data_IF_853413108038
#
_entry.id   IF_853413108038
#
_cell.length_a   1.000
_cell.length_b   1.000
_cell.length_c   1.000
_cell.angle_alpha   90.00
_cell.angle_beta   90.00
_cell.angle_gamma   90.00
#
_symmetry.space_group_name_H-M   'P 1'
#
loop_
_entity.id
_entity.type
_entity.pdbx_description
1 polymer ?
#
# COMPACT_ATOMS: atom_id res chain seq x y z
N UNK A 1 -16.80 -10.23 32.28
CA UNK A 1 -15.53 -10.80 32.75
C UNK A 1 -13.64 -10.35 33.50
N UNK A 2 -13.82 -8.90 33.12
CA UNK A 2 -13.08 -8.18 33.71
C UNK A 2 -13.08 -7.80 35.19
N UNK A 3 -14.60 -7.62 35.37
CA UNK A 3 -15.09 -7.97 36.97
C UNK A 3 -15.20 -9.04 37.49
N UNK A 4 -15.22 -10.18 37.05
CA UNK A 4 -15.47 -11.57 37.52
C UNK A 4 -13.94 -11.52 37.76
N UNK A 5 -12.69 -11.48 37.54
CA UNK A 5 -11.56 -11.53 37.65
C UNK A 5 -11.07 -10.64 38.70
N UNK A 6 -11.41 -9.67 38.79
CA UNK A 6 -11.11 -8.72 39.82
C UNK A 6 -11.58 -9.20 41.47
N UNK A 7 -13.03 -9.79 41.00
CA UNK A 7 -13.42 -10.08 42.47
C UNK A 7 -12.81 -11.53 43.25
N UNK A 8 -12.27 -12.45 42.76
CA UNK A 8 -11.80 -13.41 42.64
C UNK A 8 -10.57 -13.57 43.52
N UNK A 9 -10.52 -13.25 44.94
CA UNK A 9 -9.49 -12.99 45.99
C UNK A 9 -8.76 -14.83 46.25
N UNK A 10 -8.37 -15.29 44.71
CA UNK A 10 -8.10 -16.72 45.31
C UNK A 10 -6.90 -16.72 45.88
N UNK A 11 -6.39 -17.45 46.77
CA UNK A 11 -4.89 -17.37 48.13
C UNK A 11 -5.04 -18.92 46.72
N UNK A 12 -3.45 -18.76 46.75
CA UNK A 12 -2.39 -19.69 46.37
C UNK A 12 -2.95 -20.54 46.87
N UNK A 13 -2.89 -22.08 46.33
CA UNK A 13 -3.04 -23.23 47.02
C UNK A 13 -3.42 -24.38 45.78
N UNK A 14 -2.94 -25.13 45.03
CA UNK A 14 -2.71 -26.10 44.19
C UNK A 14 -4.21 -26.82 43.71
N UNK A 15 -4.94 -25.99 43.65
CA UNK A 15 -6.70 -26.11 43.05
C UNK A 15 -6.59 -25.91 41.46
N UNK A 16 -6.73 -27.02 40.37
CA UNK A 16 -6.87 -26.58 39.42
C UNK A 16 -8.50 -26.87 39.32
N UNK A 17 -8.88 -26.02 39.07
CA UNK A 17 -10.49 -25.18 38.72
C UNK A 17 -10.63 -25.29 37.30
N UNK A 18 -11.32 -26.50 36.75
CA UNK A 18 -11.78 -26.69 35.56
C UNK A 18 -13.80 -26.07 35.55
N UNK A 19 -13.51 -25.19 34.82
CA UNK A 19 -15.26 -24.35 34.33
C UNK A 19 -15.09 -24.78 32.54
N UNK A 20 -16.33 -25.21 32.80
CA UNK A 20 -16.62 -25.96 31.20
C UNK A 20 -18.19 -25.32 30.72
N UNK A 21 -18.50 -23.91 30.23
CA UNK A 21 -19.33 -22.90 30.05
C UNK A 21 -19.67 -23.22 28.67
N UNK A 22 -21.05 -22.89 28.84
CA UNK A 22 -21.96 -23.22 27.27
C UNK A 22 -22.65 -21.87 27.26
N UNK A 23 -22.78 -20.95 25.81
CA UNK A 23 -24.18 -20.32 25.97
C UNK A 23 -24.66 -20.03 24.58
N UNK A 24 -25.58 -20.06 23.95
CA UNK A 24 -26.45 -19.89 22.96
C UNK A 24 -25.90 -18.39 22.41
N UNK A 25 -25.43 -17.39 23.40
CA UNK A 25 -25.32 -16.23 22.95
C UNK A 25 -24.44 -15.59 24.34
N UNK A 26 -23.33 -14.97 24.16
CA UNK A 26 -22.50 -14.14 25.01
C UNK A 26 -22.24 -12.89 23.85
N UNK A 27 -22.16 -11.42 24.76
CA UNK A 27 -21.76 -10.27 24.71
C UNK A 27 -20.28 -10.04 25.43
N UNK A 28 -19.07 -9.40 24.58
CA UNK A 28 -17.84 -9.51 25.13
C UNK A 28 -17.31 -7.73 24.48
N UNK A 29 -17.10 -7.19 25.56
CA UNK A 29 -17.02 -5.19 24.96
C UNK A 29 -17.80 -5.07 23.39
N UNK A 30 -19.09 -4.78 23.23
CA UNK A 30 -19.49 -5.13 22.29
C UNK A 30 -19.76 -6.17 21.44
N UNK A 31 -18.95 -7.52 21.14
CA UNK A 31 -19.11 -8.24 20.21
C UNK A 31 -19.77 -9.41 20.93
N UNK A 32 -21.02 -9.72 19.96
CA UNK A 32 -21.58 -10.90 20.65
C UNK A 32 -21.19 -12.27 19.99
N UNK A 33 -20.92 -13.38 20.83
CA UNK A 33 -20.73 -14.59 20.42
C UNK A 33 -21.71 -15.52 20.23
N UNK A 34 -21.99 -16.49 19.26
CA UNK A 34 -23.19 -16.67 19.32
C UNK A 34 -22.66 -18.62 19.46
N UNK A 35 -22.97 -19.65 19.80
CA UNK A 35 -22.81 -20.44 20.06
C UNK A 35 -21.50 -20.70 20.81
N UNK A 36 -21.14 -20.26 22.17
CA UNK A 36 -20.04 -19.91 22.56
C UNK A 36 -19.90 -21.30 23.37
N UNK A 37 -18.37 -21.67 23.42
CA UNK A 37 -18.16 -23.03 24.22
C UNK A 37 -16.74 -22.34 24.78
N UNK A 38 -16.90 -22.46 25.84
CA UNK A 38 -15.37 -21.87 26.88
C UNK A 38 -15.02 -22.92 27.99
N UNK A 39 -13.69 -22.98 28.25
CA UNK A 39 -13.27 -24.10 29.19
C UNK A 39 -12.27 -23.20 29.41
N UNK A 40 -11.93 -23.01 30.59
CA UNK A 40 -11.13 -22.56 31.81
C UNK A 40 -10.22 -23.11 32.79
N UNK A 41 -9.06 -23.18 33.02
CA UNK A 41 -8.72 -24.00 33.46
C UNK A 41 -7.55 -22.65 34.50
N UNK A 42 -7.35 -23.06 35.41
CA UNK A 42 -5.95 -22.89 36.79
C UNK A 42 -5.39 -23.44 36.41
N UNK A 43 -4.26 -23.29 36.08
CA UNK A 43 -2.61 -23.68 36.29
C UNK A 43 -1.62 -23.15 37.21
N UNK A 44 -0.45 -22.94 37.73
CA UNK A 44 0.16 -22.83 39.12
C UNK A 44 0.70 -20.86 38.78
N UNK A 45 0.47 -20.69 37.79
CA UNK A 45 1.09 -19.42 37.22
C UNK A 45 0.10 -18.62 36.13
N UNK A 46 -0.83 -19.11 35.48
CA UNK A 46 -1.63 -18.33 34.42
C UNK A 46 -2.95 -19.37 34.88
N UNK A 47 -4.10 -18.56 34.06
CA UNK A 47 -5.32 -18.96 33.58
C UNK A 47 -5.37 -19.21 32.32
N UNK A 48 -5.87 -20.36 31.59
CA UNK A 48 -6.00 -20.54 30.53
C UNK A 48 -7.65 -21.14 30.18
N UNK A 49 -7.90 -19.94 28.93
CA UNK A 49 -9.27 -20.10 28.69
C UNK A 49 -9.53 -20.51 27.11
N UNK A 50 -9.32 -21.63 27.02
CA UNK A 50 -9.63 -21.98 25.55
C UNK A 50 -10.97 -22.24 24.92
N UNK A 51 -11.81 -21.50 24.08
CA UNK A 51 -13.12 -20.95 23.70
C UNK A 51 -12.96 -21.48 22.08
N UNK A 52 -14.44 -21.75 21.60
CA UNK A 52 -15.13 -21.83 20.57
C UNK A 52 -16.64 -21.00 20.35
N UNK A 53 -15.89 -20.95 19.26
CA UNK A 53 -17.41 -20.54 18.61
C UNK A 53 -18.02 -20.22 17.16
N UNK A 54 -19.47 -20.31 16.53
CA UNK A 54 -19.70 -20.09 15.10
C UNK A 54 -18.64 -19.30 14.19
N UNK A 55 -18.11 -18.01 14.75
CA UNK A 55 -16.81 -17.53 13.86
C UNK A 55 -15.53 -17.41 14.53
N UNK A 56 -14.80 -17.76 15.17
CA UNK A 56 -13.48 -17.75 16.19
C UNK A 56 -13.51 -19.03 16.86
N UNK A 57 -12.21 -19.36 16.95
CA UNK A 57 -12.08 -20.15 18.31
C UNK A 57 -10.49 -20.33 18.78
N UNK A 58 -9.84 -20.02 20.22
CA UNK A 58 -9.29 -20.13 20.28
C UNK A 58 -8.54 -20.24 21.78
N UNK A 59 -7.51 -19.47 22.29
CA UNK A 59 -7.15 -19.60 23.74
C UNK A 59 -6.74 -18.09 24.29
N UNK A 60 -6.92 -17.85 25.32
CA UNK A 60 -6.69 -16.30 26.26
C UNK A 60 -6.27 -17.33 27.49
N UNK A 61 -4.65 -16.86 27.60
CA UNK A 61 -3.40 -17.17 28.56
C UNK A 61 -3.42 -15.87 29.17
N UNK A 62 -3.38 -15.78 30.71
CA UNK A 62 -3.60 -14.49 31.64
C UNK A 62 -2.73 -15.13 32.55
N UNK A 63 -1.59 -14.42 33.00
CA UNK A 63 -0.71 -15.02 33.11
C UNK A 63 -1.03 -13.77 35.19
N UNK A 64 -0.43 -14.50 36.10
CA UNK A 64 -0.31 -14.28 37.40
C UNK A 64 0.28 -12.91 37.34
N UNK A 65 1.21 -13.16 36.67
CA UNK A 65 2.47 -11.67 37.06
C UNK A 65 2.09 -10.61 36.21
N UNK A 66 2.10 -9.61 36.95
CA UNK A 66 1.78 -8.53 36.85
C UNK A 66 2.58 -7.33 35.48
N UNK A 67 3.61 -8.25 35.52
CA UNK A 67 4.45 -7.49 34.70
C UNK A 67 4.40 -8.20 33.32
N UNK A 68 3.31 -9.26 32.80
CA UNK A 68 2.82 -10.18 31.40
C UNK A 68 1.71 -9.36 31.40
N UNK A 69 1.67 -9.22 30.06
CA UNK A 69 0.40 -9.02 29.54
C UNK A 69 -0.36 -10.11 28.96
N UNK A 70 -1.58 -10.55 29.07
CA UNK A 70 -2.76 -11.66 28.90
C UNK A 70 -2.06 -12.03 27.46
N UNK A 71 -2.15 -12.98 26.43
CA UNK A 71 -1.66 -13.47 25.33
C UNK A 71 -3.08 -14.39 24.80
N UNK A 72 -3.91 -13.72 23.60
CA UNK A 72 -4.95 -14.11 23.32
C UNK A 72 -4.62 -14.59 21.55
N UNK A 73 -4.57 -15.93 21.48
CA UNK A 73 -3.99 -16.47 20.21
C UNK A 73 -5.31 -17.09 19.51
N UNK A 74 -5.83 -16.70 18.17
CA UNK A 74 -6.87 -17.17 17.74
C UNK A 74 -6.69 -18.17 16.64
N UNK A 75 -6.87 -19.53 16.55
CA UNK A 75 -6.98 -20.60 15.37
C UNK A 75 -7.23 -20.08 13.85
N UNK A 76 -8.19 -19.24 14.48
CA UNK A 76 -9.16 -18.62 12.94
C UNK A 76 -9.91 -17.43 13.45
N UNK A 77 -10.37 -16.45 12.73
CA UNK A 77 -10.87 -15.46 13.12
C UNK A 77 -12.21 -14.63 11.98
N UNK A 78 -13.37 -15.20 11.98
CA UNK A 78 -13.91 -14.95 10.55
C UNK A 78 -14.84 -13.93 10.63
N UNK A 79 -14.38 -13.09 9.83
CA UNK A 79 -15.40 -11.38 9.97
C UNK A 79 -16.66 -11.63 8.68
N UNK A 80 -17.86 -12.54 8.83
CA UNK A 80 -18.85 -12.05 8.00
C UNK A 80 -19.16 -10.67 7.95
N UNK A 81 -20.17 -10.79 6.65
CA UNK A 81 -20.28 -9.20 6.34
C UNK A 81 -21.42 -8.49 7.06
N UNK A 82 -22.41 -9.51 7.88
CA UNK A 82 -22.60 -8.95 9.49
C UNK A 82 -21.94 -8.15 10.32
N UNK A 83 -21.02 -8.44 10.13
CA UNK A 83 -19.78 -7.80 11.35
C UNK A 83 -20.13 -6.50 10.55
N UNK A 84 -19.22 -6.22 9.46
CA UNK A 84 -19.20 -5.04 9.31
C UNK A 84 -20.37 -3.99 8.93
N UNK A 85 -21.37 -4.95 8.64
CA UNK A 85 -22.90 -3.69 8.28
C UNK A 85 -23.36 -3.71 9.93
N UNK A 86 -22.93 -4.20 10.69
CA UNK A 86 -24.12 -4.54 12.22
C UNK A 86 -23.46 -4.26 13.42
N UNK A 87 -21.99 -4.83 13.62
CA UNK A 87 -21.19 -5.04 14.92
C UNK A 87 -20.40 -4.00 15.07
N UNK A 88 -19.67 -3.63 13.96
CA UNK A 88 -18.55 -2.20 14.48
C UNK A 88 -19.15 -0.82 13.81
N UNK A 89 -20.24 -0.89 13.10
CA UNK A 89 -20.47 0.26 12.92
C UNK A 89 -21.24 1.90 13.59
N UNK A 90 -22.02 0.94 15.21
CA UNK A 90 -22.84 1.73 15.86
C UNK A 90 -21.75 2.58 17.07
N UNK A 91 -20.71 2.54 16.73
CA UNK A 91 -20.46 3.45 17.88
C UNK A 91 -20.07 3.25 19.11
N UNK A 92 -20.00 1.67 19.39
CA UNK A 92 -20.07 1.29 20.82
C UNK A 92 -18.24 1.32 20.98
N UNK A 93 -17.29 1.23 19.99
CA UNK A 93 -16.30 0.69 20.79
C UNK A 93 -15.58 1.58 20.66
N UNK A 94 -15.21 2.05 21.95
CA UNK A 94 -13.87 3.38 22.98
C UNK A 94 -12.92 2.86 22.83
N UNK A 95 -11.85 3.03 21.79
CA UNK A 95 -10.56 2.49 22.04
C UNK A 95 -9.77 2.54 22.73
N UNK A 96 -10.05 3.61 23.85
CA UNK A 96 -9.74 3.57 25.13
C UNK A 96 -9.24 2.86 26.68
N UNK A 97 -10.96 2.11 25.90
CA UNK A 97 -11.21 1.27 26.89
C UNK A 97 -10.99 -0.51 26.60
N UNK A 98 -9.66 -0.29 25.23
CA UNK A 98 -8.93 -2.11 25.13
C UNK A 98 -8.11 -2.15 26.05
N UNK A 99 -8.19 -3.40 26.42
CA UNK A 99 -7.36 -4.15 27.13
C UNK A 99 -5.96 -4.31 26.66
N UNK A 100 -4.46 -3.96 27.36
CA UNK A 100 -3.22 -4.58 27.17
C UNK A 100 -3.93 -6.20 26.51
N UNK A 101 -2.97 -6.30 25.66
CA UNK A 101 -3.44 -8.27 25.03
C UNK A 101 -2.22 -8.17 23.90
N UNK A 102 -1.07 -9.44 23.92
CA UNK A 102 -0.71 -9.76 22.91
C UNK A 102 -1.12 -10.43 22.33
N UNK A 103 -1.76 -10.19 20.61
CA UNK A 103 -2.76 -11.00 20.02
C UNK A 103 -1.74 -11.82 18.76
N UNK A 104 -2.41 -13.44 18.45
CA UNK A 104 -2.17 -13.77 17.70
C UNK A 104 -3.43 -14.11 16.36
N UNK A 105 -3.37 -13.91 15.86
CA UNK A 105 -4.45 -14.74 14.37
C UNK A 105 -4.06 -15.79 13.49
N UNK A 106 -3.99 -16.86 13.52
CA UNK A 106 -3.38 -17.98 12.69
C UNK A 106 -4.14 -18.01 11.11
N UNK A 107 -5.55 -17.60 10.95
CA UNK A 107 -6.23 -16.88 9.97
C UNK A 107 -7.46 -16.31 10.15
N UNK A 108 -7.07 -15.26 9.35
CA UNK A 108 -8.05 -14.40 9.12
C UNK A 108 -8.68 -14.13 8.51
N UNK A 109 -10.00 -14.65 8.10
CA UNK A 109 -11.10 -14.44 7.17
C UNK A 109 -11.89 -13.12 7.11
N UNK A 110 -12.30 -12.49 6.29
CA UNK A 110 -13.11 -11.26 5.97
C UNK A 110 -13.93 -11.39 4.69
N UNK A 111 -15.20 -11.24 5.05
CA UNK A 111 -16.45 -11.80 3.78
C UNK A 111 -15.34 -12.96 2.79
N UNK A 112 -15.88 -14.31 3.50
CA UNK A 112 -15.24 -15.44 2.86
C UNK A 112 -13.62 -15.27 1.82
N UNK A 113 -12.69 -14.43 2.42
CA UNK A 113 -11.64 -14.50 1.35
C UNK A 113 -10.64 -14.29 2.80
N UNK A 114 -9.89 -15.52 3.12
CA UNK A 114 -8.68 -15.40 3.24
C UNK A 114 -7.63 -14.35 3.40
N UNK A 115 -7.76 -13.44 4.40
CA UNK A 115 -6.51 -12.44 3.94
C UNK A 115 -5.28 -12.48 4.52
N UNK A 116 -5.08 -13.81 5.42
CA UNK A 116 -3.84 -14.29 5.98
C UNK A 116 -3.82 -14.30 7.62
N UNK A 117 -2.64 -14.14 8.26
CA UNK A 117 -2.45 -14.38 9.57
C UNK A 117 -1.79 -12.95 10.07
N UNK A 118 -2.05 -12.63 11.44
CA UNK A 118 -0.99 -11.21 11.88
C UNK A 118 -0.76 -11.71 13.43
N UNK A 119 0.31 -11.16 13.89
CA UNK A 119 0.31 -10.64 15.10
C UNK A 119 0.81 -9.46 15.64
N UNK A 120 0.33 -8.61 16.61
CA UNK A 120 0.48 -7.32 17.18
C UNK A 120 0.36 -7.37 18.63
N UNK A 121 1.01 -6.58 19.38
CA UNK A 121 0.88 -6.05 20.45
C UNK A 121 -0.36 -5.32 21.01
N UNK A 122 -1.53 -4.91 21.57
CA UNK A 122 -2.37 -4.01 21.44
C UNK A 122 -2.37 -3.50 23.08
N UNK A 123 -2.13 -2.45 22.81
CA UNK A 123 -2.04 -1.47 24.08
C UNK A 123 -2.63 -0.11 24.24
N UNK A 124 -3.25 -0.24 25.62
CA UNK A 124 -4.42 0.96 25.80
C UNK A 124 -3.36 2.22 25.95
N UNK A 125 -3.55 3.27 25.34
CA UNK A 125 -3.02 5.00 25.58
C UNK A 125 -4.28 5.72 26.20
N UNK A 126 -3.67 6.60 26.70
CA UNK A 126 -4.35 8.07 27.36
C UNK A 126 -5.58 8.42 26.03
N UNK A 127 -5.28 8.26 24.83
CA UNK A 127 -5.96 8.96 23.69
C UNK A 127 -6.68 7.83 22.63
N UNK A 128 -6.41 6.40 23.12
CA UNK A 128 -6.78 5.18 22.79
C UNK A 128 -6.31 3.95 22.38
N UNK A 129 -6.35 3.44 21.23
CA UNK A 129 -5.41 2.01 21.43
C UNK A 129 -4.37 1.82 20.58
N UNK A 130 -3.00 1.24 20.66
CA UNK A 130 -1.78 1.18 19.83
C UNK A 130 -1.77 -0.33 19.33
N UNK A 131 -2.09 -0.45 18.34
CA UNK A 131 -1.65 -1.72 18.01
C UNK A 131 -0.24 -1.94 17.10
N UNK A 132 1.15 -2.21 18.09
CA UNK A 132 2.66 -2.11 17.96
C UNK A 132 2.88 -3.22 17.27
N UNK A 133 4.12 -3.37 16.91
CA UNK A 133 5.15 -4.63 16.74
C UNK A 133 4.52 -5.59 15.51
N UNK A 134 3.74 -5.19 14.63
CA UNK A 134 2.55 -6.14 13.76
C UNK A 134 3.50 -6.39 12.77
N UNK A 135 3.32 -7.94 13.15
CA UNK A 135 4.10 -8.87 12.24
C UNK A 135 2.90 -9.88 11.54
N UNK A 136 3.39 -10.06 10.38
CA UNK A 136 2.53 -11.51 9.45
C UNK A 136 2.44 -11.13 8.11
N UNK A 137 1.75 -11.82 7.33
CA UNK A 137 1.08 -11.84 6.19
C UNK A 137 -0.18 -11.64 6.06
N UNK A 138 -0.53 -10.11 5.28
CA UNK A 138 -1.78 -9.70 5.09
C UNK A 138 -2.16 -9.42 3.42
N UNK A 139 -3.06 -10.14 2.84
CA UNK A 139 -3.23 -9.58 1.63
C UNK A 139 -1.88 -9.61 0.42
N UNK A 140 -1.21 -10.49 0.80
CA UNK A 140 0.25 -10.67 -0.08
C UNK A 140 1.07 -9.77 0.54
N UNK A 141 1.02 -9.24 1.56
CA UNK A 141 1.87 -8.19 2.31
C UNK A 141 2.36 -9.03 3.49
N UNK A 142 3.56 -8.59 3.35
CA UNK A 142 4.60 -9.13 4.76
C UNK A 142 5.10 -8.23 5.81
N UNK A 143 4.70 -8.19 7.02
CA UNK A 143 5.11 -7.08 8.37
C UNK A 143 6.47 -8.01 9.25
N UNK A 144 6.92 -7.04 9.52
CA UNK A 144 8.16 -7.71 10.96
C UNK A 144 8.61 -8.74 10.03
N UNK A 145 9.51 -9.06 9.29
CA UNK A 145 9.71 -10.04 8.99
C UNK A 145 11.16 -9.73 8.51
N UNK A 146 11.50 -8.60 8.36
CA UNK A 146 13.21 -7.89 8.35
C UNK A 146 13.47 -7.13 9.94
N UNK A 147 14.13 -7.57 10.69
CA UNK A 147 14.87 -7.37 12.05
C UNK A 147 15.11 -5.94 11.40
N UNK A 148 15.96 -5.85 10.97
CA UNK A 148 16.20 -4.34 10.20
C UNK A 148 15.63 -3.29 10.27
N UNK A 149 14.25 -3.30 10.21
CA UNK A 149 13.09 -1.86 9.28
C UNK A 149 12.53 -2.07 11.04
N UNK A 150 12.09 -0.69 11.18
CA UNK A 150 10.83 -0.79 12.09
C UNK A 150 9.55 -1.15 11.44
N UNK A 151 9.52 -1.90 12.96
CA UNK A 151 7.91 -2.62 12.59
C UNK A 151 6.40 -1.77 12.21
N UNK A 152 5.01 -2.56 11.45
CA UNK A 152 4.21 -1.72 11.14
C UNK A 152 4.10 -1.91 11.95
N UNK A 153 3.27 -0.19 12.64
CA UNK A 153 2.30 0.59 13.53
C UNK A 153 1.14 0.90 13.62
N UNK A 154 0.01 1.12 13.93
CA UNK A 154 -1.46 1.24 13.82
C UNK A 154 -1.91 1.61 15.18
N UNK A 155 -2.23 2.92 15.02
CA UNK A 155 -3.08 3.53 16.23
C UNK A 155 -4.14 4.17 15.79
N UNK A 156 -5.09 3.65 16.56
CA UNK A 156 -6.59 3.96 16.73
C UNK A 156 -7.23 5.04 17.83
N UNK A 157 -6.92 6.45 18.10
CA UNK A 157 -7.77 7.26 19.04
C UNK A 157 -8.92 8.38 19.04
N UNK A 158 -9.13 8.36 20.35
CA UNK A 158 -10.03 9.53 19.98
C UNK A 158 -9.75 10.91 20.98
N UNK A 159 -10.15 11.99 20.61
CA UNK A 159 -10.18 13.08 21.08
C UNK A 159 -11.41 14.27 20.80
N UNK A 160 -11.39 15.40 21.19
CA UNK A 160 -12.32 16.41 21.59
C UNK A 160 -12.97 16.57 19.82
N UNK A 161 -12.38 15.69 19.01
CA UNK A 161 -13.11 16.54 17.76
C UNK A 161 -13.62 15.16 16.72
N UNK A 162 -13.24 13.64 18.01
CA UNK A 162 -14.00 12.69 17.20
C UNK A 162 -12.74 11.51 17.26
N UNK A 163 -12.91 10.20 16.37
CA UNK A 163 -11.89 9.59 16.43
C UNK A 163 -11.04 9.59 15.01
N UNK A 164 -9.90 9.29 15.25
CA UNK A 164 -8.86 9.61 14.04
C UNK A 164 -8.01 7.77 14.23
N UNK A 165 -7.43 7.55 12.92
CA UNK A 165 -6.65 6.56 13.06
C UNK A 165 -5.02 6.76 12.21
N UNK A 166 -3.98 6.12 12.85
CA UNK A 166 -2.59 6.36 11.61
C UNK A 166 -2.24 5.12 11.67
N UNK A 167 -1.40 5.28 10.58
CA UNK A 167 -0.80 3.60 9.84
C UNK A 167 0.46 4.21 9.49
N UNK A 168 1.78 3.72 10.37
CA UNK A 168 3.17 3.92 10.14
C UNK A 168 3.59 2.78 10.08
N UNK A 169 4.90 3.02 8.74
CA UNK A 169 5.88 1.60 9.26
C UNK A 169 5.82 1.39 7.58
N UNK A 170 7.07 0.03 7.64
CA UNK A 170 7.10 -0.53 6.33
C UNK A 170 6.11 -1.68 5.86
N UNK A 171 6.08 -2.43 4.97
CA UNK A 171 5.84 -3.82 4.46
C UNK A 171 6.38 -4.71 3.23
N UNK A 172 6.96 -5.27 2.79
CA UNK A 172 7.40 -6.19 1.97
C UNK A 172 6.35 -6.63 1.41
N UNK A 173 6.95 -7.53 0.30
CA UNK A 173 5.88 -7.94 -0.91
C UNK A 173 6.79 -9.01 -1.89
N UNK A 174 6.24 -9.97 -2.12
CA UNK A 174 7.09 -10.75 -3.43
C UNK A 174 6.68 -10.20 -4.30
N UNK A 175 5.40 -10.55 -4.78
CA UNK A 175 4.58 -9.89 -6.02
C UNK A 175 3.47 -9.35 -6.08
N UNK A 176 3.38 -7.57 -6.24
CA UNK A 176 2.19 -6.68 -6.27
C UNK A 176 0.76 -7.66 -6.45
N UNK A 177 1.18 -8.35 -8.06
CA UNK A 177 -0.33 -9.18 -8.50
C UNK A 177 -0.85 -9.95 -7.34
N UNK A 178 -0.17 -10.44 -6.00
CA UNK A 178 -1.13 -11.21 -5.11
C UNK A 178 -2.01 -10.14 -3.99
N UNK A 179 -1.71 -9.06 -4.30
CA UNK A 179 -2.74 -7.45 -3.68
C UNK A 179 -3.68 -7.77 -4.69
N UNK A 180 -3.82 -7.53 -5.84
CA UNK A 180 -4.33 -7.51 -6.21
C UNK A 180 -5.51 -8.48 -6.31
N UNK A 181 -4.80 -9.78 -6.64
CA UNK A 181 -6.11 -11.57 -6.59
C UNK A 181 -6.41 -11.34 -5.30
N UNK A 182 -5.86 -11.29 -4.31
CA UNK A 182 -6.13 -11.00 -2.84
C UNK A 182 -7.47 -10.26 -2.58
N UNK A 183 -7.76 -8.11 -3.15
CA UNK A 183 -8.74 -8.13 -3.59
C UNK A 183 -9.48 -7.87 -4.29
N UNK A 184 -9.32 -9.32 -4.92
CA UNK A 184 -10.62 -9.97 -5.88
C UNK A 184 -10.51 -8.53 -7.63
N UNK A 185 -9.28 -7.99 -7.35
CA UNK A 185 -9.22 -6.67 -8.82
C UNK A 185 -8.30 -7.89 -9.84
N UNK A 186 -8.68 -7.47 -11.01
CA UNK A 186 -7.93 -7.70 -12.05
C UNK A 186 -6.28 -7.21 -12.32
N UNK A 187 -5.73 -8.55 -12.62
CA UNK A 187 -4.06 -8.15 -12.36
C UNK A 187 -4.07 -7.25 -13.34
N UNK A 188 -3.04 -5.89 -12.95
CA UNK A 188 -2.48 -5.36 -13.94
C UNK A 188 -1.18 -5.09 -13.76
N UNK A 189 -0.59 -5.85 -12.91
CA UNK A 189 0.76 -5.49 -12.62
C UNK A 189 1.06 -7.37 -11.89
N UNK A 190 2.66 -7.45 -11.99
CA UNK A 190 3.23 -7.95 -10.78
C UNK A 190 4.71 -7.73 -11.29
N UNK A 191 5.57 -7.94 -10.21
CA UNK A 191 6.61 -7.59 -9.47
C UNK A 191 7.42 -8.96 -8.98
N UNK A 192 9.00 -9.16 -9.01
CA UNK A 192 9.32 -9.99 -8.18
C UNK A 192 9.79 -9.99 -7.13
N UNK A 193 9.83 -8.31 -5.84
CA UNK A 193 9.78 -7.95 -5.03
C UNK A 193 9.12 -6.47 -5.16
N UNK A 194 9.12 -6.29 -4.14
CA UNK A 194 8.66 -4.77 -3.27
C UNK A 194 8.82 -4.24 -1.87
N UNK A 195 8.77 -3.21 -1.54
CA UNK A 195 8.79 -2.63 -0.33
C UNK A 195 7.66 -1.18 -0.77
N UNK A 196 7.01 -1.07 0.58
CA UNK A 196 6.07 -0.17 1.01
C UNK A 196 6.19 0.22 1.99
N UNK A 197 6.28 1.58 2.27
CA UNK A 197 6.27 2.24 3.71
C UNK A 197 4.97 3.28 3.61
N UNK A 198 4.47 3.65 4.92
CA UNK A 198 3.23 4.36 5.18
C UNK A 198 3.62 5.11 5.89
N UNK A 199 2.70 6.39 5.99
CA UNK A 199 2.76 7.17 6.75
C UNK A 199 1.46 7.76 6.57
N UNK A 200 0.14 7.27 6.98
CA UNK A 200 -0.99 7.84 6.58
C UNK A 200 -1.88 7.99 7.70
N UNK A 201 -2.86 8.67 7.66
CA UNK A 201 -3.97 9.40 8.75
C UNK A 201 -4.96 9.64 8.18
N UNK A 202 -5.72 9.48 9.13
CA UNK A 202 -7.40 9.80 8.46
C UNK A 202 -8.20 10.50 10.16
N UNK A 203 -8.95 11.09 9.61
CA UNK A 203 -10.14 11.47 11.31
C UNK A 203 -11.61 10.98 11.02
N UNK A 204 -11.04 9.77 11.32
CA UNK A 204 -12.33 8.62 11.83
C UNK A 204 -11.89 7.05 12.33
N UNK A 205 -12.78 6.32 12.42
CA UNK A 205 -12.64 4.72 13.04
C UNK A 205 -11.60 4.33 11.52
N UNK A 206 -11.43 3.20 11.88
CA UNK A 206 -10.38 2.17 11.30
C UNK A 206 -11.09 1.78 9.86
N UNK A 207 -11.87 1.58 9.91
CA UNK A 207 -12.95 1.20 9.15
C UNK A 207 -13.78 2.16 8.11
N UNK A 208 -13.96 3.29 8.66
CA UNK A 208 -14.24 4.59 7.62
C UNK A 208 -13.30 5.31 7.00
N UNK A 209 -12.51 4.91 6.50
CA UNK A 209 -11.10 4.79 5.61
C UNK A 209 -11.71 5.35 4.69
N UNK A 210 -11.46 6.66 3.70
CA UNK A 210 -12.19 6.84 2.53
C UNK A 210 -10.85 7.77 1.77
N UNK A 211 -11.22 7.68 0.73
CA UNK A 211 -10.62 8.65 -0.47
C UNK A 211 -10.38 10.04 0.04
N UNK A 212 -11.33 10.43 0.50
CA UNK A 212 -12.06 11.85 1.10
C UNK A 212 -10.49 12.07 1.85
N UNK A 213 -10.85 11.53 2.99
CA UNK A 213 -10.46 11.67 4.80
C UNK A 213 -8.61 11.75 4.76
N UNK A 214 -8.23 10.57 3.64
CA UNK A 214 -7.19 9.95 3.35
C UNK A 214 -5.85 11.35 3.47
N UNK A 215 -5.02 11.03 4.66
CA UNK A 215 -3.81 12.24 4.25
C UNK A 215 -2.37 11.78 4.99
N UNK A 216 -1.20 12.46 4.18
CA UNK A 216 -0.31 11.84 4.51
C UNK A 216 0.61 11.10 3.48
N UNK A 217 1.60 10.79 3.41
CA UNK A 217 2.61 9.74 2.50
C UNK A 217 2.51 8.24 2.15
N UNK A 218 2.70 7.77 1.14
CA UNK A 218 2.78 6.67 0.56
C UNK A 218 3.89 6.16 -0.36
N UNK A 219 4.93 5.46 -0.02
CA UNK A 219 6.03 5.42 -0.42
C UNK A 219 6.25 3.70 -0.84
N UNK A 220 6.85 3.70 -2.60
CA UNK A 220 6.62 2.29 -2.86
C UNK A 220 7.80 2.31 -4.12
N UNK A 221 8.12 0.35 -3.73
CA UNK A 221 9.24 0.67 -4.88
C UNK A 221 9.19 -0.85 -5.28
N UNK A 222 8.93 -1.21 -6.29
CA UNK A 222 9.04 -2.65 -7.32
C UNK A 222 10.16 -2.68 -7.77
N UNK A 223 10.40 -4.07 -7.86
CA UNK A 223 11.33 -4.50 -9.02
C UNK A 223 11.06 -5.60 -9.74
N UNK A 224 11.37 -5.94 -10.57
CA UNK A 224 11.20 -6.79 -11.72
C UNK A 224 10.25 -7.57 -12.49
N UNK A 225 8.84 -6.43 -12.94
CA UNK A 225 8.12 -6.84 -12.79
C UNK A 225 7.51 -6.52 -14.51
N UNK A 226 6.03 -6.87 -14.69
CA UNK A 226 5.03 -6.50 -15.72
C UNK A 226 3.78 -6.01 -15.48
N UNK A 227 3.64 -4.76 -16.05
CA UNK A 227 2.54 -3.71 -16.22
C UNK A 227 1.42 -4.78 -17.61
N UNK A 228 0.49 -5.03 -17.35
CA UNK A 228 -0.48 -6.30 -18.09
C UNK A 228 -1.53 -4.84 -18.79
N UNK A 229 -1.86 -5.09 -19.95
CA UNK A 229 -2.38 -4.27 -20.69
C UNK A 229 -4.45 -5.09 -20.40
N UNK A 230 -4.93 -4.40 -19.82
CA UNK A 230 -6.33 -4.06 -19.47
C UNK A 230 -7.02 -4.19 -20.95
N UNK A 231 -7.32 -5.01 -21.36
CA UNK A 231 -8.20 -5.29 -22.77
C UNK A 231 -10.21 -5.20 -22.08
N UNK A 232 -10.29 -5.37 -20.90
CA UNK A 232 -11.62 -4.71 -20.66
C UNK A 232 -11.84 -3.83 -19.56
N UNK A 233 -13.27 -3.44 -19.77
CA UNK A 233 -14.06 -1.88 -18.88
C UNK A 233 -13.58 -1.97 -17.29
N UNK A 234 -12.24 -2.00 -17.12
CA UNK A 234 -12.08 -1.90 -15.73
C UNK A 234 -12.29 -0.31 -15.01
N UNK A 235 -12.32 -0.95 -13.64
CA UNK A 235 -12.95 0.86 -13.15
C UNK A 235 -11.91 1.27 -13.04
N UNK A 236 -12.14 2.88 -12.56
CA UNK A 236 -11.52 4.09 -13.44
C UNK A 236 -9.64 4.12 -12.10
N UNK A 237 -9.42 3.27 -11.37
CA UNK A 237 -7.96 2.57 -10.61
C UNK A 237 -7.29 2.07 -11.73
N UNK A 238 -7.98 0.81 -12.21
CA UNK A 238 -7.07 -0.02 -13.10
C UNK A 238 -7.40 1.01 -14.52
N UNK A 239 -7.69 1.98 -14.94
CA UNK A 239 -7.79 2.77 -16.19
C UNK A 239 -6.54 3.60 -16.03
N UNK A 240 -6.23 3.96 -14.97
CA UNK A 240 -4.93 4.90 -14.56
C UNK A 240 -3.88 4.57 -14.98
N UNK A 241 -4.14 2.88 -14.44
CA UNK A 241 -2.89 1.76 -14.92
C UNK A 241 -2.60 1.24 -16.71
N UNK A 242 -3.88 1.35 -16.98
CA UNK A 242 -4.09 1.76 -18.69
C UNK A 242 -3.31 2.65 -19.23
N UNK A 243 -3.36 3.75 -18.56
CA UNK A 243 -2.62 4.60 -18.99
C UNK A 243 -1.00 4.83 -19.38
N UNK A 244 -0.66 3.50 -18.93
CA UNK A 244 0.50 3.41 -19.09
C UNK A 244 0.84 2.18 -20.20
N UNK A 245 -0.51 2.15 -21.18
CA UNK A 245 -0.75 1.62 -22.68
C UNK A 245 0.51 2.17 -23.50
N UNK A 246 1.65 2.35 -22.76
CA UNK A 246 2.66 2.82 -23.68
C UNK A 246 2.83 2.56 -25.28
N UNK A 247 2.37 1.06 -25.46
CA UNK A 247 2.39 0.57 -26.71
C UNK A 247 1.57 1.35 -27.98
N UNK A 248 0.40 1.89 -27.13
CA UNK A 248 -0.58 2.73 -28.42
C UNK A 248 0.15 4.25 -28.32
N UNK A 249 1.13 4.34 -27.75
CA UNK A 249 1.74 5.74 -27.87
C UNK A 249 2.91 5.62 -28.95
N UNK A 250 3.89 4.74 -29.13
CA UNK A 250 4.23 4.37 -29.66
C UNK A 250 3.94 4.31 -31.16
N UNK A 251 2.83 3.38 -31.26
CA UNK A 251 2.20 3.60 -32.54
C UNK A 251 2.09 5.06 -33.41
N UNK A 252 2.00 5.75 -32.27
CA UNK A 252 1.49 7.64 -32.85
C UNK A 252 2.46 8.34 -33.15
N UNK A 253 4.29 7.78 -32.63
CA UNK A 253 4.72 8.37 -32.80
C UNK A 253 6.11 7.60 -34.17
N UNK A 254 5.11 6.91 -34.53
CA UNK A 254 5.57 6.37 -35.99
C UNK A 254 7.46 5.84 -35.66
N UNK A 255 7.48 5.53 -34.69
CA UNK A 255 9.35 5.14 -34.63
C UNK A 255 8.80 3.63 -34.60
N UNK A 256 9.59 2.88 -35.70
CA UNK A 256 9.82 1.45 -35.74
C UNK A 256 9.89 0.54 -34.34
N UNK A 257 8.89 0.20 -33.58
CA UNK A 257 9.00 -0.63 -32.49
C UNK A 257 8.03 -1.55 -32.30
N UNK A 258 8.12 -2.58 -33.52
CA UNK A 258 7.07 -3.21 -33.64
C UNK A 258 7.03 -4.50 -33.02
N UNK A 259 8.15 -4.82 -32.23
CA UNK A 259 8.66 -5.78 -31.48
C UNK A 259 7.81 -5.48 -30.11
N UNK A 260 7.65 -4.16 -29.48
CA UNK A 260 7.31 -4.03 -27.88
C UNK A 260 5.61 -3.70 -27.99
N UNK A 261 5.42 -3.11 -29.50
CA UNK A 261 3.55 -2.61 -29.52
C UNK A 261 2.47 -3.80 -29.58
N UNK A 262 3.14 -4.89 -29.45
CA UNK A 262 2.25 -6.28 -28.72
C UNK A 262 2.09 -6.61 -27.90
N UNK A 263 2.90 -6.35 -26.58
CA UNK A 263 3.00 -7.04 -25.22
C UNK A 263 2.78 -6.30 -24.43
N UNK A 264 2.85 -7.12 -23.13
CA UNK A 264 2.75 -6.66 -22.18
C UNK A 264 4.20 -5.38 -21.63
N UNK A 265 4.51 -4.70 -20.68
CA UNK A 265 5.35 -3.80 -20.52
C UNK A 265 6.25 -3.91 -19.52
N UNK A 266 7.09 -5.09 -19.71
CA UNK A 266 8.20 -5.32 -18.36
C UNK A 266 8.72 -4.07 -17.92
N UNK A 267 8.97 -3.89 -16.30
CA UNK A 267 10.13 -3.03 -16.27
C UNK A 267 11.32 -3.98 -14.90
N UNK A 268 12.33 -2.75 -14.77
CA UNK A 268 13.17 -3.54 -14.06
C UNK A 268 12.89 -2.69 -12.50
N UNK A 269 12.59 -1.79 -12.57
CA UNK A 269 12.42 -0.59 -11.03
C UNK A 269 11.09 0.29 -11.67
N UNK A 270 10.17 -0.04 -10.44
CA UNK A 270 9.43 1.01 -10.72
C UNK A 270 9.28 1.81 -9.29
N UNK A 271 9.15 3.29 -9.32
CA UNK A 271 9.27 4.14 -7.44
C UNK A 271 8.36 5.32 -7.73
N UNK A 272 7.82 5.64 -6.79
CA UNK A 272 7.07 6.32 -6.38
C UNK A 272 6.77 7.07 -4.63
N UNK A 273 6.51 8.15 -4.72
CA UNK A 273 6.15 8.67 -3.37
C UNK A 273 4.89 9.44 -3.74
N UNK A 274 3.62 9.33 -3.28
CA UNK A 274 2.44 9.86 -3.22
C UNK A 274 2.36 10.49 -1.98
N UNK A 275 1.56 11.80 -1.74
CA UNK A 275 1.14 12.55 -0.99
C UNK A 275 -0.50 12.68 -1.25
N UNK A 276 -0.73 12.31 -0.11
CA UNK A 276 -2.58 11.94 0.08
C UNK A 276 -2.70 13.62 1.35
N UNK A 277 -3.98 14.59 0.71
CA UNK A 277 -4.37 15.92 1.24
C UNK A 277 -5.50 16.00 0.56
N UNK A 278 -7.00 16.34 1.26
CA UNK A 278 -7.98 17.08 0.81
C UNK A 278 -8.34 16.20 -0.66
N UNK A 279 -8.54 14.71 -0.62
CA UNK A 279 -8.84 14.22 -1.72
C UNK A 279 -8.03 14.52 -3.19
N UNK A 280 -6.94 14.71 -3.05
CA UNK A 280 -6.11 14.49 -3.87
C UNK A 280 -4.50 13.73 -3.80
N UNK A 281 -4.19 13.15 -4.57
CA UNK A 281 -3.04 12.07 -4.14
C UNK A 281 -2.12 12.91 -5.17
N UNK A 282 -0.67 13.55 -4.88
CA UNK A 282 0.27 14.20 -5.65
C UNK A 282 1.40 13.55 -5.40
N UNK A 283 1.90 13.41 -6.76
CA UNK A 283 3.50 12.69 -6.89
C UNK A 283 4.65 13.67 -6.25
N UNK A 284 4.80 13.58 -5.18
CA UNK A 284 5.96 14.11 -4.65
C UNK A 284 7.06 14.12 -5.28
N UNK A 285 7.39 13.24 -5.66
CA UNK A 285 8.64 13.02 -6.20
C UNK A 285 8.56 12.08 -7.49
N UNK A 286 8.93 12.46 -8.66
CA UNK A 286 9.10 11.75 -9.66
C UNK A 286 8.38 10.32 -9.70
N UNK A 287 7.31 9.68 -10.12
CA UNK A 287 7.00 8.24 -10.18
C UNK A 287 8.16 7.92 -11.69
N UNK A 288 9.46 7.25 -10.93
CA UNK A 288 10.86 6.47 -11.98
C UNK A 288 9.87 5.13 -12.31
N UNK A 289 10.17 4.74 -13.39
CA UNK A 289 9.92 3.49 -13.88
C UNK A 289 11.24 3.40 -15.14
N UNK A 290 12.34 2.36 -14.74
CA UNK A 290 13.55 1.91 -15.05
C UNK A 290 13.10 0.58 -16.21
N UNK A 291 12.91 0.37 -17.30
CA UNK A 291 12.51 -0.38 -18.21
C UNK A 291 13.83 -0.94 -19.32
N UNK A 292 14.02 -2.55 -19.82
CA UNK A 292 14.99 -2.66 -21.03
C UNK A 292 14.68 -1.44 -22.26
N UNK A 293 13.56 -1.26 -22.47
CA UNK A 293 13.83 0.00 -23.43
C UNK A 293 13.70 1.62 -22.90
N UNK A 294 14.07 1.56 -22.28
CA UNK A 294 13.92 3.20 -21.43
C UNK A 294 13.75 3.16 -20.44
N UNK A 295 13.38 4.91 -19.81
CA UNK A 295 12.85 4.95 -18.64
C UNK A 295 11.86 5.99 -18.76
N UNK A 296 10.97 6.21 -18.09
CA UNK A 296 9.55 7.26 -17.50
C UNK A 296 9.54 7.91 -16.82
N UNK A 297 9.51 8.69 -16.31
CA UNK A 297 8.96 9.61 -15.39
C UNK A 297 8.05 10.26 -15.36
N UNK A 298 6.61 10.43 -13.87
CA UNK A 298 5.96 10.98 -14.53
C UNK A 298 5.63 12.08 -13.19
N UNK A 299 5.15 13.46 -12.68
CA UNK A 299 4.92 13.92 -12.03
C UNK A 299 3.29 14.34 -12.02
N UNK A 300 2.04 14.26 -11.05
CA UNK A 300 1.03 14.74 -11.48
C UNK A 300 0.33 14.99 -10.00
N UNK A 301 -0.84 15.70 -9.90
CA UNK A 301 -1.94 15.73 -9.21
C UNK A 301 -2.96 14.48 -9.92
N UNK A 302 -3.60 14.04 -8.38
CA UNK A 302 -4.97 12.87 -8.72
C UNK A 302 -5.77 13.03 -8.31
N UNK A 303 -7.10 13.90 -8.62
CA UNK A 303 -8.09 14.07 -7.73
C UNK A 303 -8.91 12.83 -7.64
N UNK A 304 -9.30 12.52 -6.62
CA UNK A 304 -9.50 11.18 -6.34
C UNK A 304 -11.11 11.19 -5.64
N UNK A 305 -11.43 12.37 -6.14
CA UNK A 305 -12.93 12.49 -5.49
C UNK A 305 -13.36 12.65 -7.06
N UNK A 306 -13.12 13.51 -7.63
CA UNK A 306 -13.43 14.01 -9.09
C UNK A 306 -12.77 13.16 -10.46
N UNK A 307 -12.25 12.13 -9.54
CA UNK A 307 -11.81 11.26 -10.47
C UNK A 307 -10.96 11.55 -11.75
N UNK A 308 -9.77 12.72 -11.74
CA UNK A 308 -9.09 13.10 -13.19
C UNK A 308 -7.98 13.19 -12.41
N UNK A 309 -7.11 12.88 -13.49
CA UNK A 309 -5.82 13.59 -13.27
C UNK A 309 -5.44 14.90 -14.23
N UNK A 310 -4.29 15.32 -13.37
CA UNK A 310 -3.51 16.79 -14.08
C UNK A 310 -1.94 16.03 -13.77
N UNK A 311 -0.96 15.86 -14.74
CA UNK A 311 0.10 15.53 -15.06
C UNK A 311 0.98 15.46 -16.08
N UNK A 312 1.99 15.11 -16.04
CA UNK A 312 3.19 15.70 -17.10
C UNK A 312 3.94 13.52 -16.79
N UNK A 313 4.09 13.27 -17.99
CA UNK A 313 4.84 12.17 -18.30
C UNK A 313 6.12 12.21 -19.23
N UNK A 314 7.07 11.93 -18.65
CA UNK A 314 8.77 11.84 -19.65
C UNK A 314 8.86 10.82 -20.33
N UNK A 315 9.01 10.28 -21.24
CA UNK A 315 9.66 8.81 -21.44
C UNK A 315 10.82 9.44 -22.32
N UNK A 316 12.15 8.76 -21.63
CA UNK A 316 13.27 8.68 -22.52
C UNK A 316 13.75 7.21 -22.86
N UNK A 317 14.33 7.62 -24.35
CA UNK A 317 14.49 5.73 -25.00
C UNK A 317 15.87 5.72 -24.72
N UNK A 318 16.66 4.20 -25.16
CA UNK A 318 17.67 4.66 -24.79
C UNK A 318 18.23 4.75 -26.62
N UNK A 319 19.53 5.69 -26.58
CA UNK A 319 20.11 5.45 -28.14
C UNK A 319 21.30 5.00 -28.19
N UNK A 320 21.29 3.83 -28.73
CA UNK A 320 21.88 3.23 -29.69
C UNK A 320 22.62 3.85 -30.38
N UNK A 321 24.35 4.39 -29.88
CA UNK A 321 24.99 4.78 -30.62
C UNK A 321 25.31 4.93 -32.15
N UNK A 322 24.66 3.60 -32.75
CA UNK A 322 24.65 2.97 -33.98
C UNK A 322 23.71 3.61 -34.94
N UNK A 323 22.71 4.29 -34.57
CA UNK A 323 21.43 4.81 -35.11
C UNK A 323 21.99 5.93 -36.01
N UNK A 324 21.41 5.31 -37.54
CA UNK A 324 21.71 6.21 -39.23
C UNK A 324 20.79 7.61 -38.60
N UNK A 325 19.82 8.02 -38.21
CA UNK A 325 19.19 8.85 -38.00
C UNK A 325 19.68 10.18 -36.97
N UNK A 326 20.87 9.82 -35.87
CA UNK A 326 21.85 9.98 -34.86
C UNK A 326 22.87 10.80 -35.89
N UNK A 327 23.53 10.15 -36.69
CA UNK A 327 24.69 10.69 -37.93
C UNK A 327 23.85 12.49 -38.68
N UNK A 328 22.87 12.24 -39.07
CA UNK A 328 21.75 13.29 -39.29
C UNK A 328 21.59 14.53 -38.77
N UNK A 329 21.79 14.18 -37.39
CA UNK A 329 21.62 15.25 -36.50
C UNK A 329 22.63 15.88 -36.13
N UNK A 330 23.34 14.82 -35.95
CA UNK A 330 25.02 15.06 -35.80
C UNK A 330 26.04 16.12 -36.82
N UNK A 331 25.17 15.61 -37.79
CA UNK A 331 25.59 15.82 -39.46
C UNK A 331 25.62 17.36 -39.67
N UNK A 332 23.59 17.63 -39.51
CA UNK A 332 23.40 19.00 -39.65
C UNK A 332 23.58 19.97 -38.71
N UNK A 333 24.37 19.75 -37.44
CA UNK A 333 24.82 20.65 -36.61
C UNK A 333 26.24 21.15 -36.86
N UNK A 334 26.42 22.91 -36.98
CA UNK A 334 27.51 23.52 -37.71
C UNK A 334 28.83 22.21 -36.98
N UNK A 335 29.94 22.19 -37.58
CA UNK A 335 30.97 21.40 -37.22
C UNK A 335 31.97 22.26 -36.03
N UNK A 336 31.64 23.08 -35.86
CA UNK A 336 32.14 24.55 -35.18
C UNK A 336 32.28 23.98 -33.08
N UNK A 337 31.07 23.16 -33.08
CA UNK A 337 31.31 22.10 -31.70
C UNK A 337 32.41 21.12 -31.54
N UNK A 338 33.55 21.27 -31.91
CA UNK A 338 34.92 20.66 -31.69
C UNK A 338 34.54 20.31 -30.21
N UNK A 339 33.76 19.98 -29.22
CA UNK A 339 33.99 20.19 -27.94
C UNK A 339 34.64 18.18 -27.52
N UNK A 340 35.57 18.18 -26.73
CA UNK A 340 35.51 17.11 -26.16
C UNK A 340 35.18 16.33 -25.36
N UNK A 341 34.13 15.80 -25.42
CA UNK A 341 32.73 15.60 -24.48
C UNK A 341 33.48 14.45 -23.47
N UNK A 342 33.99 14.63 -21.91
CA UNK A 342 34.10 13.39 -21.46
C UNK A 342 33.12 13.17 -21.23
N UNK A 343 32.71 11.53 -20.91
CA UNK A 343 31.51 10.35 -21.02
C UNK A 343 30.29 11.03 -20.00
N UNK A 344 30.41 11.48 -18.91
CA UNK A 344 29.10 12.30 -17.75
C UNK A 344 28.59 13.06 -18.48
N UNK A 345 29.20 14.10 -19.52
CA UNK A 345 28.18 14.99 -19.95
C UNK A 345 27.52 15.15 -21.77
N UNK A 346 27.88 13.44 -21.66
CA UNK A 346 27.22 13.05 -22.84
C UNK A 346 26.03 12.24 -22.45
N UNK A 347 25.69 11.66 -21.71
CA UNK A 347 24.89 10.77 -21.52
C UNK A 347 23.78 11.81 -20.91
N UNK A 348 23.83 13.00 -19.92
CA UNK A 348 22.70 13.78 -20.32
C UNK A 348 22.61 14.72 -20.99
N UNK A 349 23.14 14.84 -22.17
CA UNK A 349 22.68 15.72 -23.59
C UNK A 349 22.14 14.79 -24.88
N UNK A 350 22.90 13.22 -24.34
CA UNK A 350 21.83 12.27 -25.63
C UNK A 350 20.71 11.80 -24.92
N UNK A 351 20.36 12.00 -23.23
CA UNK A 351 19.14 11.86 -22.98
C UNK A 351 18.12 12.88 -23.07
N UNK A 352 18.73 13.79 -23.19
CA UNK A 352 17.49 15.20 -23.64
C UNK A 352 17.23 14.89 -25.15
N UNK A 353 18.05 14.72 -25.95
CA UNK A 353 18.03 14.50 -27.54
C UNK A 353 16.89 13.07 -27.71
N UNK A 354 17.01 12.90 -26.62
CA UNK A 354 15.90 11.38 -26.73
C UNK A 354 14.72 11.13 -25.74
N UNK A 355 14.24 12.61 -24.96
CA UNK A 355 13.14 12.16 -24.37
C UNK A 355 11.81 13.01 -25.27
N UNK A 356 10.80 12.33 -24.87
CA UNK A 356 9.50 13.02 -25.03
C UNK A 356 8.94 13.36 -23.93
N UNK A 357 7.94 14.84 -23.91
CA UNK A 357 7.73 14.92 -22.59
C UNK A 357 5.94 14.77 -23.08
N UNK A 358 5.11 14.28 -22.55
CA UNK A 358 3.15 14.36 -22.35
C UNK A 358 2.58 15.04 -21.43
N UNK A 359 1.36 15.64 -21.81
CA UNK A 359 0.65 16.17 -20.97
C UNK A 359 -0.66 15.04 -20.61
N UNK A 360 -0.66 15.02 -19.53
CA UNK A 360 -1.89 13.37 -19.66
C UNK A 360 -2.57 14.11 -18.64
N UNK A 361 -3.97 14.33 -19.08
CA UNK A 361 -5.05 15.32 -18.42
C UNK A 361 -6.22 14.35 -18.46
N UNK A 362 -7.40 14.83 -17.65
CA UNK A 362 -8.77 14.13 -17.68
C UNK A 362 -9.39 13.36 -16.49
N UNK A 363 -10.78 13.35 -16.68
CA UNK A 363 -11.30 11.95 -16.26
C UNK A 363 -10.55 10.82 -16.46
N UNK A 364 -10.13 9.79 -15.18
CA UNK A 364 -9.83 8.24 -15.38
C UNK A 364 -10.67 7.58 -16.59
N UNK A 365 -11.55 7.67 -16.55
CA UNK A 365 -12.36 6.88 -17.66
C UNK A 365 -11.97 7.32 -18.89
N UNK A 366 -11.74 8.41 -19.35
CA UNK A 366 -11.10 9.55 -20.78
C UNK A 366 -10.05 10.08 -20.64
N UNK A 367 -8.84 9.87 -20.04
CA UNK A 367 -7.56 10.45 -20.55
C UNK A 367 -7.18 11.25 -21.87
N UNK A 368 -6.68 12.50 -21.73
CA UNK A 368 -6.38 12.99 -22.63
C UNK A 368 -4.50 12.70 -22.98
N UNK A 369 -4.04 12.30 -23.85
CA UNK A 369 -2.54 12.73 -23.55
C UNK A 369 -1.98 13.14 -25.17
N UNK A 370 -1.48 14.56 -24.48
CA UNK A 370 -0.59 15.05 -25.74
C UNK A 370 0.52 15.30 -25.67
N UNK A 371 1.36 14.99 -27.09
CA UNK A 371 3.00 15.51 -27.09
C UNK A 371 2.72 16.93 -26.52
N UNK A 372 3.79 16.89 -25.51
CA UNK A 372 3.98 18.66 -25.04
C UNK A 372 5.25 19.02 -25.63
N UNK A 373 6.23 18.59 -25.79
CA UNK A 373 7.18 18.68 -26.84
C UNK A 373 8.68 17.24 -26.96
N UNK A 374 9.10 17.75 -27.94
CA UNK A 374 10.03 16.04 -28.52
C UNK A 374 11.48 17.20 -27.87
N UNK A 375 12.25 16.26 -27.43
CA UNK A 375 13.76 16.60 -26.87
C UNK A 375 13.14 17.31 -25.29
N UNK A 376 12.59 16.85 -24.09
CA UNK A 376 12.63 17.68 -22.94
C UNK A 376 13.36 16.87 -22.48
N UNK A 377 13.98 17.86 -21.42
CA UNK A 377 14.85 17.37 -20.04
C UNK A 377 13.83 16.11 -18.99
N UNK A 378 14.79 15.84 -18.62
CA UNK A 378 13.79 14.81 -17.31
C UNK A 378 13.24 15.47 -16.31
N UNK A 379 12.35 15.13 -15.19
CA UNK A 379 11.69 15.88 -14.53
C UNK A 379 12.11 16.27 -13.47
N UNK A 380 13.61 15.73 -13.26
CA UNK A 380 14.27 16.46 -12.66
C UNK A 380 15.42 17.56 -12.56
N UNK A 381 15.16 18.26 -13.77
CA UNK A 381 16.08 19.37 -13.85
C UNK A 381 14.94 20.56 -14.06
N UNK A 382 15.16 21.46 -12.79
CA UNK A 382 13.97 22.84 -12.35
C UNK A 382 14.50 23.44 -13.97
N UNK A 383 12.99 23.52 -14.71
CA UNK A 383 12.65 24.08 -15.50
C UNK A 383 13.33 25.59 -16.29
N UNK A 384 14.46 25.78 -15.76
CA UNK A 384 14.98 27.26 -15.92
C UNK A 384 15.70 27.38 -17.09
N UNK A 385 15.48 25.91 -18.05
CA UNK A 385 16.47 26.04 -19.30
C UNK A 385 16.17 27.02 -20.53
N UNK A 386 16.22 27.98 -20.59
CA UNK A 386 15.25 28.39 -22.09
C UNK A 386 16.45 28.00 -23.40
N UNK A 387 14.86 27.36 -23.88
CA UNK A 387 15.41 26.92 -25.69
C UNK A 387 16.42 27.75 -25.89
N UNK A 388 17.89 26.95 -26.27
CA UNK A 388 18.67 27.82 -27.09
C UNK A 388 17.75 28.79 -28.14
N UNK A 389 18.21 29.94 -28.47
CA UNK A 389 17.61 31.04 -29.35
C UNK A 389 18.32 30.35 -30.70
N UNK A 390 18.05 30.00 -31.67
CA UNK A 390 18.10 29.86 -33.28
C UNK A 390 18.00 31.29 -33.37
N UNK A 391 19.68 31.86 -33.76
CA UNK A 391 19.47 33.44 -34.21
C UNK A 391 18.89 33.07 -36.14
N UNK A 392 17.96 33.79 -36.13
CA UNK A 392 17.48 34.00 -37.14
C UNK A 392 18.47 34.65 -38.13
N UNK A 393 18.88 33.97 -39.14
CA UNK A 393 19.45 34.14 -40.19
C UNK A 393 19.60 36.20 -41.06
#
# INVERSE_FOLDING_TARGET
>A
LADLVQKSNFKSGAWKSLFDLKFDSASLAGVTFSDLHAIAERGDERMNISFDSAWTSGYLSIPDAEDHFPKLSLNNLNFGSQFLEGGLSKGRLDPKNFPNLDIKIDQLIVSNVDIGQIKFQLRSEVSGAAFGAIEGNFLGLEFGLDDTLPPLDFFWGQDATGHFSRLIGPASLSDVGNIFKAMQFPQIASSQSGRLTFNLNWPTEPWNFSRKNIAGDFKFSLSDGTLYRSNDGADAALKMISLMNFANWLRRLQLDFSDVVGQDLAYDSMDGLFVFENGTARLDTPLEMEMPSGRMEMTGNFDLLEEKIDGRLVATLPVAPNLPWMGALVGGLPAALGVYVTGKLVEEQVDRLSSISYSVTGPWDNIDIQVDRIFAAGLGDDGSANPPEFGQP
#
